data_IF_430685784876
#
_entry.id   IF_430685784876
#
_cell.length_a   1.000
_cell.length_b   1.000
_cell.length_c   1.000
_cell.angle_alpha   90.00
_cell.angle_beta   90.00
_cell.angle_gamma   90.00
#
_symmetry.space_group_name_H-M   'P 1'
#
loop_
_entity.id
_entity.type
_entity.pdbx_description
1 polymer ?
#
# COMPACT_ATOMS: atom_id res chain seq x y z
N UNK A 1 -26.12 -20.96 18.25
CA UNK A 1 -27.45 -20.46 17.59
C UNK A 1 -26.46 -20.20 16.38
N UNK A 2 -26.29 -21.09 15.33
CA UNK A 2 -25.41 -20.95 14.02
C UNK A 2 -26.28 -20.11 13.13
N UNK A 3 -26.02 -19.12 12.31
CA UNK A 3 -26.21 -18.51 11.44
C UNK A 3 -25.76 -18.47 10.21
N UNK A 4 -26.20 -19.12 9.40
CA UNK A 4 -25.73 -19.31 8.10
C UNK A 4 -26.08 -18.47 7.53
N UNK A 5 -24.60 -17.37 6.55
CA UNK A 5 -25.14 -16.50 5.63
C UNK A 5 -24.25 -17.33 4.25
N UNK A 6 -25.07 -17.55 3.45
CA UNK A 6 -24.75 -17.78 2.00
C UNK A 6 -24.25 -16.38 1.59
N UNK A 7 -22.88 -16.42 1.92
CA UNK A 7 -22.12 -15.29 1.24
C UNK A 7 -21.43 -16.14 0.10
N UNK A 8 -22.27 -16.02 -1.22
CA UNK A 8 -21.41 -16.00 -2.80
C UNK A 8 -20.12 -15.33 -2.31
N UNK A 9 -18.86 -16.21 -3.28
CA UNK A 9 -17.49 -16.03 -3.03
C UNK A 9 -17.65 -14.73 -3.99
N UNK A 10 -17.79 -13.14 -3.37
CA UNK A 10 -17.29 -12.46 -4.20
C UNK A 10 -16.05 -12.35 -4.10
N UNK A 11 -15.05 -12.69 -5.52
CA UNK A 11 -13.38 -12.74 -5.23
C UNK A 11 -13.31 -11.77 -3.95
N UNK A 12 -12.62 -12.44 -2.73
CA UNK A 12 -11.91 -11.51 -1.75
C UNK A 12 -10.86 -10.98 -2.12
N UNK A 13 -10.82 -9.68 -2.32
CA UNK A 13 -9.87 -8.90 -2.90
C UNK A 13 -9.33 -9.25 -1.38
N UNK A 14 -7.90 -9.36 -1.21
CA UNK A 14 -7.22 -9.63 0.21
C UNK A 14 -7.04 -7.84 0.61
N UNK A 15 -6.98 -7.72 2.15
CA UNK A 15 -6.44 -6.49 2.63
C UNK A 15 -4.36 -6.86 3.07
N UNK A 16 -3.82 -5.54 2.56
CA UNK A 16 -2.47 -6.40 2.61
C UNK A 16 -2.58 -4.71 3.14
N UNK A 17 -1.19 -5.15 4.28
CA UNK A 17 -0.87 -4.65 5.13
C UNK A 17 0.69 -3.60 4.84
N UNK A 18 0.90 -2.24 4.69
CA UNK A 18 1.93 -1.21 4.36
C UNK A 18 2.78 -1.42 5.81
N UNK A 19 3.87 -1.67 6.18
CA UNK A 19 4.54 -1.35 7.31
C UNK A 19 5.10 0.56 7.36
N UNK A 20 5.83 0.13 8.42
CA UNK A 20 6.77 1.35 8.29
C UNK A 20 8.04 1.39 7.46
N UNK A 21 7.87 2.49 6.33
CA UNK A 21 9.76 2.37 5.43
C UNK A 21 9.55 0.92 4.44
N UNK A 22 7.99 0.75 4.41
CA UNK A 22 7.40 -0.13 3.24
C UNK A 22 6.53 0.26 2.61
N UNK A 23 6.49 -1.00 1.43
CA UNK A 23 5.56 -0.34 0.19
C UNK A 23 4.66 -1.53 -0.36
N UNK A 24 3.53 -1.63 -1.15
CA UNK A 24 3.49 -2.79 -1.75
C UNK A 24 2.25 -2.24 -2.71
N UNK A 25 2.07 -3.03 -3.92
CA UNK A 25 1.30 -3.03 -4.79
C UNK A 25 0.55 -4.09 -5.08
N UNK A 26 -0.72 -3.61 -6.01
CA UNK A 26 -1.86 -4.64 -5.87
C UNK A 26 -2.24 -4.90 -7.33
N UNK A 27 -2.70 -5.38 -8.34
CA UNK A 27 -3.50 -5.30 -9.65
C UNK A 27 -4.57 -6.33 -9.30
N UNK A 28 -4.87 -6.89 -8.11
CA UNK A 28 -6.17 -8.11 -7.61
C UNK A 28 -7.25 -7.47 -7.15
N UNK A 29 -7.30 -5.61 -6.86
CA UNK A 29 -7.67 -5.01 -6.21
C UNK A 29 -8.33 -5.48 -5.10
N UNK A 30 -6.59 -5.77 -4.24
CA UNK A 30 -6.68 -5.83 -2.79
C UNK A 30 -6.82 -4.89 -2.43
N UNK A 31 -7.17 -4.42 -1.40
CA UNK A 31 -7.03 -3.10 -0.26
C UNK A 31 -5.84 -2.95 0.21
N UNK A 32 -5.52 -1.96 -0.12
CA UNK A 32 -3.70 -1.58 0.40
C UNK A 32 -3.75 -0.90 1.56
N UNK A 33 -3.33 -0.98 2.86
CA UNK A 33 -3.88 -0.35 3.95
C UNK A 33 -2.16 0.10 5.01
N UNK A 34 -2.29 1.36 5.42
CA UNK A 34 -1.38 1.89 6.12
C UNK A 34 -1.91 2.44 7.55
N UNK A 35 -1.45 1.90 8.89
CA UNK A 35 -1.81 2.26 9.87
C UNK A 35 -0.96 3.48 10.76
N UNK A 36 -1.05 4.35 11.42
CA UNK A 36 -0.26 4.79 12.88
C UNK A 36 0.77 5.77 11.76
N UNK A 37 0.20 6.33 10.60
CA UNK A 37 1.53 7.77 9.94
C UNK A 37 2.10 8.35 10.94
N UNK A 38 1.29 9.14 11.96
CA UNK A 38 2.00 10.05 12.52
C UNK A 38 2.46 11.61 11.87
N UNK A 39 3.54 11.72 12.14
CA UNK A 39 4.54 12.52 11.37
C UNK A 39 4.65 12.17 9.60
N UNK A 40 4.77 10.53 9.56
CA UNK A 40 5.01 9.74 8.11
C UNK A 40 4.22 10.24 7.39
N UNK A 41 4.70 9.96 6.54
CA UNK A 41 3.61 10.28 4.91
C UNK A 41 2.99 8.67 4.42
N UNK A 42 2.08 8.62 3.83
CA UNK A 42 1.51 7.55 2.84
C UNK A 42 1.34 8.29 1.75
N UNK A 43 1.93 7.70 0.73
CA UNK A 43 1.78 7.76 -0.63
C UNK A 43 0.94 7.13 -1.27
N UNK A 44 -0.01 7.34 -1.97
CA UNK A 44 -0.67 6.48 -2.87
C UNK A 44 -0.99 6.55 -4.56
N UNK A 45 -0.83 5.57 -4.60
CA UNK A 45 -1.35 5.68 -6.72
C UNK A 45 -1.90 4.94 -7.14
N UNK A 46 -2.77 5.29 -8.05
CA UNK A 46 -3.71 4.34 -8.70
C UNK A 46 -3.90 4.59 -9.91
N UNK A 47 -3.47 3.37 -10.91
CA UNK A 47 -3.85 4.04 -12.05
C UNK A 47 -5.30 2.85 -12.60
N UNK A 48 -6.06 3.81 -13.16
CA UNK A 48 -7.82 3.05 -13.48
C UNK A 48 -8.07 2.90 -14.88
N UNK A 49 -6.62 2.45 -15.72
CA UNK A 49 -6.88 2.23 -17.03
C UNK A 49 -6.58 0.45 -16.46
N UNK A 50 -5.62 -0.12 -15.65
CA UNK A 50 -5.18 -1.10 -15.11
C UNK A 50 -5.60 -1.55 -14.35
N UNK A 51 -6.36 -0.80 -13.28
CA UNK A 51 -6.76 -1.30 -11.75
C UNK A 51 -5.57 -1.85 -11.08
N UNK A 52 -4.29 -1.11 -11.23
CA UNK A 52 -3.16 -1.12 -10.15
C UNK A 52 -3.00 -0.15 -9.35
N UNK A 53 -2.95 -0.84 -8.10
CA UNK A 53 -2.83 0.24 -6.98
C UNK A 53 -1.59 -0.29 -6.08
N UNK A 54 -0.73 0.65 -5.88
CA UNK A 54 0.58 1.13 -5.28
C UNK A 54 0.46 1.94 -4.03
N UNK A 55 0.36 1.55 -2.75
CA UNK A 55 0.44 2.03 -1.31
C UNK A 55 2.18 2.00 -0.64
N UNK A 56 2.64 3.15 -0.62
CA UNK A 56 3.82 3.32 0.66
C UNK A 56 3.79 3.94 1.35
N UNK A 57 4.50 3.98 2.77
CA UNK A 57 4.44 4.71 4.02
C UNK A 57 6.26 5.08 4.44
N UNK A 58 6.42 6.34 3.70
CA UNK A 58 7.74 6.81 4.05
C UNK A 58 8.18 7.64 4.66
N UNK A 59 8.92 8.13 6.16
CA UNK A 59 9.28 7.83 7.44
C UNK A 59 10.02 9.78 6.55
N UNK A 60 10.68 10.01 5.56
CA UNK A 60 11.60 10.63 6.09
C UNK A 60 11.17 11.49 3.72
N UNK A 61 11.85 12.53 4.00
CA UNK A 61 11.50 13.26 2.54
C UNK A 61 12.60 12.85 1.60
N UNK A 62 13.48 12.68 1.73
CA UNK A 62 14.59 12.54 0.47
C UNK A 62 15.61 11.49 0.69
N UNK A 63 16.06 11.09 -0.49
CA UNK A 63 16.96 9.91 -0.07
C UNK A 63 18.11 9.97 0.05
N UNK A 64 18.98 9.10 1.02
CA UNK A 64 20.28 9.44 1.32
C UNK A 64 21.11 8.43 0.92
N UNK A 65 22.56 8.44 0.87
CA UNK A 65 23.18 7.64 0.44
C UNK A 65 23.35 6.04 0.91
N UNK A 66 22.70 5.11 0.47
CA UNK A 66 22.76 3.83 1.42
C UNK A 66 21.68 3.66 1.99
N UNK A 67 20.64 4.75 2.03
CA UNK A 67 19.08 4.35 2.75
C UNK A 67 18.42 3.32 2.10
N UNK A 68 17.38 2.76 3.03
CA UNK A 68 16.35 1.97 2.10
C UNK A 68 15.42 2.74 1.43
N UNK A 69 15.03 2.57 0.45
CA UNK A 69 14.33 3.08 -0.69
C UNK A 69 12.54 3.79 -0.19
N UNK A 70 12.33 2.15 0.29
CA UNK A 70 10.68 2.82 0.84
C UNK A 70 10.63 3.20 2.50
N UNK A 71 12.16 4.12 2.58
CA UNK A 71 12.05 4.78 3.89
C UNK A 71 12.00 6.37 3.45
N UNK A 72 12.35 6.54 2.13
CA UNK A 72 11.91 8.09 1.75
C UNK A 72 10.96 8.33 0.63
N UNK A 73 10.40 9.46 0.72
CA UNK A 73 9.15 9.85 0.15
C UNK A 73 9.51 9.68 -1.97
N UNK A 74 10.89 10.49 -1.69
CA UNK A 74 10.94 10.49 -3.17
C UNK A 74 10.96 9.20 -4.02
N UNK A 75 12.06 8.73 -3.41
CA UNK A 75 12.50 7.10 -3.51
C UNK A 75 11.09 6.01 -3.88
N UNK A 76 10.21 6.24 -2.54
CA UNK A 76 9.05 5.63 -2.65
C UNK A 76 8.25 5.64 -4.11
N UNK A 77 8.06 6.90 -4.41
CA UNK A 77 7.24 7.58 -5.56
C UNK A 77 7.85 7.01 -6.65
N UNK A 78 8.90 6.70 -7.05
CA UNK A 78 9.85 6.40 -7.88
C UNK A 78 9.67 4.46 -7.83
N UNK A 79 9.43 4.13 -6.78
CA UNK A 79 9.59 2.40 -6.58
C UNK A 79 7.42 2.24 -7.39
N UNK A 80 7.29 3.17 -7.33
CA UNK A 80 5.09 3.12 -7.61
C UNK A 80 5.18 3.44 -8.60
N UNK A 81 5.94 3.94 -9.76
CA UNK A 81 6.02 4.56 -11.34
C UNK A 81 6.03 2.97 -11.89
#
# INVERSE_FOLDING_TARGET
MQVYTTDTPTPQSGRIKVGIADYAVSSDQSTLTTSGLGSCIGVALYDPATGVSGLAHAMLPEIEPGGEPAKFADSSIELLL
#
